data_IF_347992400821
#
_entry.id   IF_347992400821
#
_cell.length_a   1.000
_cell.length_b   1.000
_cell.length_c   1.000
_cell.angle_alpha   90.00
_cell.angle_beta   90.00
_cell.angle_gamma   90.00
#
_symmetry.space_group_name_H-M   'P 1'
#
loop_
_entity.id
_entity.type
_entity.pdbx_description
1 polymer ?
#
# COMPACT_ATOMS: atom_id res chain seq x y z
N UNK A 1 -5.30 -17.17 -7.18
CA UNK A 1 -5.10 -16.18 -6.19
C UNK A 1 -5.19 -14.91 -6.77
N UNK A 2 -6.19 -13.72 -5.18
CA UNK A 2 -6.18 -12.75 -5.73
C UNK A 2 -5.28 -11.82 -5.48
N UNK A 3 -5.05 -10.29 -5.84
CA UNK A 3 -4.10 -9.23 -5.21
C UNK A 3 -4.00 -9.29 -4.26
N UNK A 4 -4.97 -8.73 -3.44
CA UNK A 4 -5.09 -9.62 -1.51
C UNK A 4 -3.89 -10.49 -1.13
N UNK A 5 -4.03 -11.47 -1.59
CA UNK A 5 -3.07 -13.10 -1.29
C UNK A 5 -1.69 -13.20 -2.23
N UNK A 6 -1.92 -12.42 -3.14
CA UNK A 6 -0.52 -12.04 -3.65
C UNK A 6 0.60 -10.96 -2.39
N UNK A 7 -0.01 -9.95 -2.39
CA UNK A 7 0.54 -9.22 -1.52
C UNK A 7 0.62 -9.63 -0.02
N UNK A 8 -0.29 -10.21 0.40
CA UNK A 8 -0.29 -10.87 1.79
C UNK A 8 1.53 -12.04 1.84
N UNK A 9 1.39 -12.83 0.62
CA UNK A 9 3.12 -13.31 0.61
C UNK A 9 4.01 -12.62 0.47
N UNK A 10 4.00 -11.44 -0.71
CA UNK A 10 4.79 -10.80 -0.48
C UNK A 10 5.49 -9.72 0.81
N UNK A 11 4.37 -9.79 1.73
CA UNK A 11 4.63 -9.21 2.94
C UNK A 11 5.40 -10.00 3.90
N UNK A 12 5.11 -11.36 3.91
CA UNK A 12 5.78 -12.64 4.39
C UNK A 12 7.31 -12.31 3.92
N UNK A 13 7.69 -12.08 3.22
CA UNK A 13 9.39 -12.28 2.63
C UNK A 13 9.54 -10.95 1.74
N UNK A 14 9.64 -9.90 2.44
CA UNK A 14 9.75 -8.80 1.07
C UNK A 14 10.71 -9.31 0.06
N UNK A 15 11.98 -9.58 0.79
CA UNK A 15 13.46 -9.58 0.50
C UNK A 15 13.57 -10.48 -0.28
N UNK A 16 12.69 -11.54 -0.98
CA UNK A 16 12.93 -12.54 -2.15
C UNK A 16 12.49 -12.00 -3.22
N UNK A 17 11.58 -10.84 -2.88
CA UNK A 17 11.56 -9.61 -4.32
C UNK A 17 11.68 -8.74 -4.62
N UNK A 18 12.76 -8.07 -3.99
CA UNK A 18 13.44 -7.02 -3.68
C UNK A 18 15.04 -6.88 -3.35
N UNK A 19 15.46 -8.39 -3.09
CA UNK A 19 16.97 -8.69 -2.55
C UNK A 19 17.13 -8.20 -0.72
N UNK A 20 17.27 -6.48 -0.94
CA UNK A 20 17.04 -5.93 0.82
C UNK A 20 15.48 -5.53 0.74
N UNK A 21 14.94 -6.12 2.08
CA UNK A 21 13.77 -5.19 2.43
C UNK A 21 13.98 -3.52 2.85
N UNK A 22 13.76 -2.82 2.08
CA UNK A 22 13.47 -1.47 2.43
C UNK A 22 12.46 -0.76 1.86
N UNK A 23 12.31 0.42 2.18
CA UNK A 23 10.37 1.00 1.93
C UNK A 23 10.81 1.57 0.98
N UNK A 24 11.54 2.11 0.03
CA UNK A 24 11.91 2.83 -0.95
C UNK A 24 12.14 1.46 -2.23
N UNK A 25 12.13 0.70 -1.71
CA UNK A 25 12.94 -1.08 -2.71
C UNK A 25 11.20 -1.24 -2.93
N UNK A 26 10.26 -1.70 -1.84
CA UNK A 26 9.14 -2.10 -1.57
C UNK A 26 8.21 -0.77 -2.41
N UNK A 27 8.27 0.30 -2.51
CA UNK A 27 7.91 1.70 -3.50
C UNK A 27 7.88 1.41 -4.48
N UNK A 28 9.68 1.39 -5.16
CA UNK A 28 9.80 1.26 -6.87
C UNK A 28 9.17 -0.27 -7.37
N UNK A 29 9.01 -1.35 -6.10
CA UNK A 29 8.43 -2.58 -6.60
C UNK A 29 6.46 -2.42 -7.22
N UNK A 30 6.16 -1.97 -6.25
CA UNK A 30 4.83 -1.70 -6.31
C UNK A 30 4.59 -0.57 -7.21
N UNK A 31 5.39 -0.22 -7.69
CA UNK A 31 5.13 0.90 -8.82
C UNK A 31 5.13 0.14 -10.18
N UNK A 32 6.57 -0.46 -10.41
CA UNK A 32 6.83 -1.37 -11.66
C UNK A 32 5.32 -2.25 -11.68
N UNK A 33 5.04 -2.83 -10.43
CA UNK A 33 3.97 -3.67 -10.58
C UNK A 33 2.67 -2.72 -11.40
N UNK A 34 2.51 -1.93 -10.54
CA UNK A 34 1.14 -1.22 -11.07
C UNK A 34 1.27 -0.39 -12.99
N UNK A 35 2.70 -0.39 -13.02
CA UNK A 35 2.74 0.12 -14.57
C UNK A 35 2.83 -1.02 -15.43
N UNK A 36 3.02 -2.30 -15.37
CA UNK A 36 3.07 -3.48 -15.98
C UNK A 36 1.27 -3.78 -15.91
N UNK A 37 0.62 -3.84 -15.02
CA UNK A 37 -0.67 -3.77 -15.13
C UNK A 37 -1.45 -3.01 -15.75
N UNK A 38 -1.29 -1.66 -16.05
CA UNK A 38 -1.74 -0.86 -16.80
C UNK A 38 -1.28 -0.94 -18.14
N UNK A 39 -0.24 -1.25 -18.28
CA UNK A 39 0.37 -1.54 -19.70
C UNK A 39 -0.25 -2.70 -20.24
N UNK A 40 -1.27 -3.52 -19.28
CA UNK A 40 -1.64 -5.02 -19.88
C UNK A 40 -2.63 -5.47 -19.99
N UNK A 41 -3.51 -3.61 -19.71
CA UNK A 41 -5.38 -3.78 -19.10
C UNK A 41 -5.72 -4.24 -18.07
N UNK A 42 -4.77 -4.48 -16.59
CA UNK A 42 -5.18 -4.90 -15.57
C UNK A 42 -5.39 -3.91 -14.53
N UNK A 43 -6.22 -3.84 -13.25
CA UNK A 43 -6.36 -3.12 -12.41
C UNK A 43 -5.12 -2.91 -11.74
N UNK A 44 -4.45 -3.19 -11.44
CA UNK A 44 -2.94 -2.75 -10.97
C UNK A 44 -3.25 -2.37 -9.35
N UNK A 45 -2.87 -0.75 -9.31
CA UNK A 45 -3.25 -0.41 -7.99
C UNK A 45 -4.03 1.20 -8.17
N UNK A 46 -5.20 0.98 -9.33
CA UNK A 46 -5.97 1.83 -9.26
C UNK A 46 -6.72 2.22 -8.16
N UNK A 47 -6.92 3.90 -8.01
CA UNK A 47 -7.22 4.48 -6.97
C UNK A 47 -6.50 4.19 -5.53
N UNK A 48 -5.07 3.75 -5.23
CA UNK A 48 -4.62 3.32 -3.98
C UNK A 48 -4.10 4.65 -3.86
N UNK A 49 -3.50 5.94 -4.91
CA UNK A 49 -3.32 7.07 -4.24
C UNK A 49 -4.77 8.22 -3.35
N UNK A 50 -5.54 7.74 -4.54
CA UNK A 50 -6.83 8.56 -3.87
C UNK A 50 -7.59 7.98 -2.44
N UNK A 51 -6.89 6.85 -2.50
CA UNK A 51 -7.90 5.99 -1.11
C UNK A 51 -6.98 6.53 -0.16
N UNK A 52 -5.80 6.50 -0.24
CA UNK A 52 -4.88 6.89 1.18
C UNK A 52 -5.15 8.46 0.97
N UNK A 53 -5.28 9.69 0.07
CA UNK A 53 -5.16 10.76 0.62
C UNK A 53 -6.47 10.91 1.33
N UNK A 54 -7.75 9.92 0.98
CA UNK A 54 -9.07 10.58 1.73
C UNK A 54 -8.81 9.11 3.15
N UNK A 55 -7.99 8.55 3.42
CA UNK A 55 -7.76 8.06 4.71
C UNK A 55 -7.21 8.45 5.88
N UNK A 56 -6.06 9.60 4.53
CA UNK A 56 -5.27 10.61 6.02
C UNK A 56 -6.34 11.83 6.02
N UNK A 57 -7.20 12.38 5.44
CA UNK A 57 -8.09 13.42 5.44
C UNK A 57 -6.99 14.74 4.83
N UNK A 58 -6.18 14.50 4.68
CA UNK A 58 -5.16 15.18 3.41
C UNK A 58 -3.89 15.11 2.91
N UNK A 59 -3.68 15.90 1.51
CA UNK A 59 -2.69 15.30 0.62
C UNK A 59 -0.69 15.74 1.09
N UNK A 60 -0.15 15.33 0.20
CA UNK A 60 1.33 15.66 0.31
C UNK A 60 2.08 15.70 -0.73
N UNK A 61 2.93 16.38 -0.94
CA UNK A 61 3.62 16.65 -2.05
C UNK A 61 4.76 15.35 -2.48
N UNK A 62 4.90 14.57 -1.47
CA UNK A 62 5.51 13.30 -1.84
C UNK A 62 4.85 11.85 -2.55
N UNK A 63 4.36 12.25 -3.23
CA UNK A 63 2.55 11.19 -3.94
C UNK A 63 2.92 10.36 -3.02
N UNK A 64 2.20 9.07 -3.09
CA UNK A 64 1.19 7.90 -2.64
C UNK A 64 2.33 7.17 -1.36
N UNK A 65 3.96 7.05 -1.59
CA UNK A 65 4.80 6.67 -0.53
C UNK A 65 5.10 7.63 0.66
N UNK A 66 4.65 8.86 0.51
CA UNK A 66 4.43 10.16 2.03
C UNK A 66 3.63 9.86 2.29
N UNK A 67 2.23 9.32 1.64
CA UNK A 67 1.23 9.60 2.64
C UNK A 67 1.27 8.07 3.63
N UNK A 68 2.05 6.93 3.33
CA UNK A 68 2.34 5.84 4.19
C UNK A 68 3.09 6.32 4.97
N UNK A 69 4.26 6.89 5.13
CA UNK A 69 5.22 7.87 5.89
C UNK A 69 4.41 8.21 6.99
N UNK A 70 3.38 9.20 6.38
CA UNK A 70 2.07 9.94 7.31
C UNK A 70 1.56 9.33 8.40
N UNK A 71 1.16 8.21 8.03
CA UNK A 71 0.14 7.60 8.52
C UNK A 71 0.98 6.21 9.39
N UNK A 72 2.12 6.37 8.87
CA UNK A 72 2.88 5.19 9.94
C UNK A 72 3.49 6.16 10.83
N UNK A 73 4.13 7.23 10.85
CA UNK A 73 4.69 8.25 11.73
C UNK A 73 3.84 9.64 11.93
N UNK A 74 2.94 9.55 12.75
CA UNK A 74 2.21 10.69 12.34
C UNK A 74 2.74 11.80 12.71
N UNK A 75 3.55 11.61 14.37
CA UNK A 75 4.37 13.02 14.65
C UNK A 75 5.29 13.63 14.01
N UNK A 76 5.78 13.12 12.42
CA UNK A 76 6.95 13.33 11.23
C UNK A 76 8.03 12.41 11.80
N UNK A 77 9.14 12.29 10.93
CA UNK A 77 10.26 11.82 11.02
C UNK A 77 11.85 12.87 10.91
N UNK A 78 12.34 12.60 11.60
CA UNK A 78 14.01 13.88 11.58
C UNK A 78 14.71 13.66 10.29
N UNK A 79 14.92 12.17 9.47
CA UNK A 79 15.30 12.14 8.75
C UNK A 79 14.79 11.48 7.24
N UNK A 80 15.10 11.15 6.26
CA UNK A 80 14.71 10.75 5.04
C UNK A 80 14.99 9.56 5.22
N UNK A 81 15.91 9.16 5.52
CA UNK A 81 17.16 7.89 5.95
C UNK A 81 16.13 7.54 7.12
N UNK A 82 15.73 6.40 7.04
CA UNK A 82 14.82 5.64 8.41
C UNK A 82 15.41 5.30 9.15
N UNK A 83 15.56 4.94 10.49
CA UNK A 83 16.57 3.55 11.50
C UNK A 83 15.49 2.80 10.61
N UNK A 84 16.45 1.59 10.91
CA UNK A 84 15.69 0.01 11.12
C UNK A 84 14.49 -0.46 11.27
N UNK A 85 14.12 0.58 12.57
CA UNK A 85 12.96 0.27 13.82
C UNK A 85 11.26 1.12 12.61
N UNK A 86 12.32 2.30 12.24
CA UNK A 86 11.04 3.33 11.57
C UNK A 86 11.00 2.71 10.06
N UNK A 87 11.64 2.14 9.37
CA UNK A 87 11.38 1.23 8.34
C UNK A 87 10.92 -0.21 8.55
N UNK A 88 10.62 -0.70 9.41
CA UNK A 88 9.96 -1.76 9.55
C UNK A 88 8.70 -1.42 9.56
N UNK A 89 8.15 -0.68 10.41
CA UNK A 89 7.20 0.47 10.83
C UNK A 89 6.50 0.45 9.67
N UNK A 90 7.14 1.17 8.90
CA UNK A 90 6.66 1.93 7.62
C UNK A 90 6.30 1.12 6.48
N UNK A 91 7.19 -0.01 6.77
CA UNK A 91 6.78 -1.16 6.07
C UNK A 91 5.68 -2.36 6.31
N UNK A 92 5.42 -2.45 7.34
CA UNK A 92 4.42 -3.30 8.24
C UNK A 92 3.15 -2.37 8.09
N UNK A 93 3.08 -0.57 8.49
CA UNK A 93 2.11 -0.24 7.72
C UNK A 93 1.53 -0.17 6.09
N UNK A 94 2.24 0.01 5.00
CA UNK A 94 2.33 -0.51 4.15
C UNK A 94 1.89 -1.33 3.36
N UNK A 95 2.15 -2.58 3.92
CA UNK A 95 1.37 -4.09 3.57
C UNK A 95 -0.32 -3.94 4.61
N UNK A 96 -0.08 -3.32 6.03
CA UNK A 96 -1.86 -3.37 6.05
C UNK A 96 -2.45 -2.54 5.71
N UNK A 97 -2.09 -1.29 4.70
CA UNK A 97 -2.86 -0.39 4.15
C UNK A 97 -3.44 -0.92 2.69
N UNK A 98 -2.45 -1.61 2.15
CA UNK A 98 -2.83 -2.13 0.83
C UNK A 98 -3.59 -3.37 1.14
N UNK A 99 -3.34 -4.64 2.29
CA UNK A 99 -4.34 -5.57 2.63
C UNK A 99 -6.15 -4.82 2.79
N UNK A 100 -6.27 -3.57 3.14
CA UNK A 100 -6.88 -2.45 3.57
C UNK A 100 -7.84 -2.61 2.21
N UNK A 101 -6.95 -1.44 1.51
CA UNK A 101 -7.29 -0.92 0.31
C UNK A 101 -8.02 -1.82 -0.83
N UNK A 102 -7.30 -3.41 -1.03
CA UNK A 102 -8.02 -4.19 -1.38
C UNK A 102 -9.27 -5.36 -0.96
N UNK A 103 -9.06 -4.93 0.21
CA UNK A 103 -10.49 -5.87 0.52
C UNK A 103 -11.57 -4.82 0.71
N UNK A 104 -11.23 -3.15 0.59
CA UNK A 104 -12.57 -2.48 0.35
C UNK A 104 -12.76 -2.35 -1.47
N UNK A 105 -11.65 -2.51 -2.41
CA UNK A 105 -11.65 -3.18 -3.62
C UNK A 105 -12.88 -4.33 -4.06
N UNK A 106 -12.77 -5.21 -3.13
CA UNK A 106 -13.38 -6.25 -3.86
C UNK A 106 -14.50 -6.30 -3.99
N UNK A 107 -15.13 -6.10 -5.23
CA UNK A 107 -16.67 -6.02 -5.16
C UNK A 107 -17.82 -7.27 -4.88
N UNK A 108 -16.92 -8.48 -4.51
CA UNK A 108 -18.15 -9.42 -3.10
C UNK A 108 -18.04 -8.43 -1.51
N UNK A 109 -17.64 -7.42 -1.41
CA UNK A 109 -17.46 -6.65 -0.38
C UNK A 109 -18.60 -5.69 -0.56
N UNK A 110 -18.73 -5.03 -1.52
CA UNK A 110 -19.73 -3.50 -1.76
C UNK A 110 -21.50 -4.60 -1.93
N UNK A 111 -21.71 -5.72 -1.92
CA UNK A 111 -22.88 -6.20 -1.93
C UNK A 111 -23.52 -7.34 -0.33
N UNK A 112 -23.48 -5.93 0.42
CA UNK A 112 -24.28 -5.79 1.61
C UNK A 112 -24.63 -5.18 1.71
N UNK A 113 -25.56 -4.79 1.09
CA UNK A 113 -26.83 -3.85 1.64
C UNK A 113 -27.68 -4.34 2.19
N UNK A 114 -28.44 -4.29 3.66
CA UNK A 114 -29.17 -4.62 4.06
C UNK A 114 -30.82 -4.20 3.78
N UNK A 115 -31.08 -5.13 2.33
CA UNK A 115 -32.54 -4.95 1.91
C UNK A 115 -32.92 -6.19 2.93
N UNK A 116 -34.51 -5.92 3.31
CA UNK A 116 -35.37 -6.55 3.94
C UNK A 116 -35.82 -6.53 5.39
N UNK A 117 -36.06 -5.89 6.50
CA UNK A 117 -37.14 -6.29 6.92
C UNK A 117 -37.62 -5.00 7.50
#
# INVERSE_FOLDING_TARGET
MSEREYFANVAKRPGMFIGRSSFDGLTAYLEGYDQHARRHGGPGLDGWRDWLVARRGRDCNHAWPGQVRHIAMPEGWDSWELSPEAEERVIKVLFELLDEFLTERDPAIGVRNPTER
#
